data_IF_136423485626
#
_entry.id   IF_136423485626
#
_cell.length_a   1.000
_cell.length_b   1.000
_cell.length_c   1.000
_cell.angle_alpha   90.00
_cell.angle_beta   90.00
_cell.angle_gamma   90.00
#
_symmetry.space_group_name_H-M   'P 1'
#
loop_
_entity.id
_entity.type
_entity.pdbx_description
1 polymer ?
#
# COMPACT_ATOMS: atom_id res chain seq x y z
N UNK A 1 -19.45 36.99 -6.91
CA UNK A 1 -18.60 37.29 -6.67
C UNK A 1 -17.32 38.17 -7.40
N UNK A 2 -17.15 38.95 -7.05
CA UNK A 2 -15.81 40.21 -7.46
C UNK A 2 -14.22 38.98 -7.80
N UNK A 3 -13.70 39.09 -8.59
CA UNK A 3 -12.83 38.33 -8.50
C UNK A 3 -11.58 38.73 -7.99
N UNK A 4 -11.42 39.59 -7.36
CA UNK A 4 -10.53 40.39 -5.67
C UNK A 4 -10.92 39.13 -4.68
N UNK A 5 -12.40 39.03 -4.20
CA UNK A 5 -12.85 38.62 -3.12
C UNK A 5 -12.39 37.19 -3.31
N UNK A 6 -12.79 36.12 -4.82
CA UNK A 6 -12.38 34.90 -5.16
C UNK A 6 -10.78 34.66 -4.36
N UNK A 7 -9.91 35.15 -5.13
CA UNK A 7 -8.81 35.36 -5.38
C UNK A 7 -8.22 35.29 -3.65
N UNK A 8 -8.75 36.12 -2.81
CA UNK A 8 -7.81 36.04 -1.54
C UNK A 8 -8.83 34.91 -0.40
N UNK A 9 -9.88 34.34 -0.74
CA UNK A 9 -10.63 33.76 -0.09
C UNK A 9 -9.77 31.78 -0.60
N UNK A 10 -9.15 31.70 -2.21
CA UNK A 10 -8.64 30.67 -2.26
C UNK A 10 -7.34 30.73 -1.86
N UNK A 11 -6.07 32.20 -1.78
CA UNK A 11 -5.36 31.99 -1.08
C UNK A 11 -5.18 31.45 0.67
N UNK A 12 -6.33 31.84 1.20
CA UNK A 12 -6.78 31.71 2.62
C UNK A 12 -6.92 29.95 2.54
N UNK A 13 -7.71 29.64 1.97
CA UNK A 13 -8.21 28.25 1.66
C UNK A 13 -6.71 27.25 1.71
N UNK A 14 -6.17 27.53 0.75
CA UNK A 14 -5.01 27.16 0.08
C UNK A 14 -4.25 27.13 1.33
N UNK A 15 -3.25 27.68 1.90
CA UNK A 15 -2.42 28.20 3.11
C UNK A 15 -3.17 27.43 4.19
N UNK A 16 -4.35 27.00 4.41
CA UNK A 16 -5.08 26.47 5.61
C UNK A 16 -4.93 25.07 5.07
N UNK A 17 -4.76 24.74 3.85
CA UNK A 17 -5.13 23.45 3.46
C UNK A 17 -3.34 22.32 3.41
N UNK A 18 -2.64 23.39 3.07
CA UNK A 18 -0.94 22.94 3.07
C UNK A 18 -0.95 23.17 4.76
N UNK A 19 -0.96 24.17 5.34
CA UNK A 19 -0.64 23.69 6.89
C UNK A 19 -1.23 22.22 7.47
N UNK A 20 -2.75 21.92 7.14
CA UNK A 20 -3.45 20.64 7.23
C UNK A 20 -2.70 19.34 6.76
N UNK A 21 -2.25 19.56 5.37
CA UNK A 21 -1.37 18.43 4.51
C UNK A 21 -0.32 18.42 5.69
N UNK A 22 0.88 19.42 6.04
CA UNK A 22 2.01 19.10 6.34
C UNK A 22 1.91 18.34 7.90
N UNK A 23 1.25 18.64 8.90
CA UNK A 23 0.36 18.28 9.76
C UNK A 23 0.23 16.49 9.03
N UNK A 24 -0.82 16.57 9.01
CA UNK A 24 -0.94 14.78 8.01
C UNK A 24 0.38 13.92 7.70
N UNK A 25 0.92 14.84 7.27
CA UNK A 25 2.34 13.93 6.76
C UNK A 25 2.98 13.65 8.03
N UNK A 26 3.35 14.66 8.76
CA UNK A 26 4.56 14.63 9.99
C UNK A 26 3.66 13.29 10.97
N UNK A 27 2.19 13.39 10.82
CA UNK A 27 1.46 12.15 11.77
C UNK A 27 2.01 10.77 11.03
N UNK A 28 1.50 10.79 9.40
CA UNK A 28 2.00 9.29 8.82
C UNK A 28 3.26 9.17 9.24
N UNK A 29 4.21 10.22 9.22
CA UNK A 29 6.35 9.02 9.27
C UNK A 29 5.79 8.85 10.81
N UNK A 30 5.56 9.50 11.84
CA UNK A 30 5.36 8.76 13.05
C UNK A 30 4.67 7.96 13.03
N UNK A 31 3.66 7.74 12.49
CA UNK A 31 3.02 6.34 12.54
C UNK A 31 3.81 5.38 12.03
N UNK A 32 4.22 5.66 10.87
CA UNK A 32 5.38 4.34 9.93
C UNK A 32 6.41 4.42 11.10
N UNK A 33 7.28 4.93 11.93
CA UNK A 33 8.39 4.82 12.70
C UNK A 33 7.60 3.98 13.37
N UNK A 34 6.36 3.98 14.19
CA UNK A 34 5.49 3.28 15.25
C UNK A 34 5.96 1.72 15.11
N UNK A 35 5.23 1.51 13.32
CA UNK A 35 4.58 0.50 13.14
C UNK A 35 6.40 -0.53 12.45
N UNK A 36 7.30 0.41 12.00
CA UNK A 36 8.73 -0.09 11.91
C UNK A 36 9.39 -0.69 12.91
N UNK A 37 9.51 -0.15 14.22
CA UNK A 37 9.79 -0.11 15.53
C UNK A 37 8.67 -1.71 15.90
N UNK A 38 7.37 -1.68 15.89
CA UNK A 38 6.76 -2.83 16.47
C UNK A 38 7.22 -3.94 15.76
N UNK A 39 7.45 -4.02 14.14
CA UNK A 39 7.93 -4.81 13.33
C UNK A 39 9.30 -5.24 13.65
N UNK A 40 10.11 -4.35 13.92
CA UNK A 40 11.75 -4.85 14.84
C UNK A 40 11.91 -5.39 15.75
N UNK A 41 10.44 -5.06 16.54
CA UNK A 41 10.57 -5.71 17.73
C UNK A 41 10.12 -7.06 17.61
N UNK A 42 9.18 -7.32 16.53
CA UNK A 42 8.85 -8.96 16.26
C UNK A 42 9.71 -10.11 15.35
N UNK A 43 10.38 -9.45 14.48
CA UNK A 43 11.30 -9.46 14.19
C UNK A 43 12.76 -10.10 15.51
N UNK A 44 13.01 -9.56 16.06
CA UNK A 44 13.91 -9.25 17.02
C UNK A 44 13.69 -10.47 18.08
N UNK A 45 12.35 -10.87 17.96
CA UNK A 45 12.02 -11.40 19.20
C UNK A 45 11.65 -13.38 18.49
N UNK A 46 11.82 -13.21 17.46
CA UNK A 46 11.55 -14.32 16.52
C UNK A 46 10.90 -15.21 17.00
N UNK A 47 9.82 -14.44 17.12
CA UNK A 47 8.33 -14.80 16.99
C UNK A 47 8.02 -14.76 15.35
N UNK A 48 8.69 -16.45 14.56
CA UNK A 48 7.53 -16.71 13.99
C UNK A 48 6.88 -17.19 14.25
N UNK A 49 5.52 -16.29 13.91
CA UNK A 49 4.26 -16.73 14.04
C UNK A 49 4.23 -17.77 13.37
N UNK A 50 4.23 -18.99 13.70
CA UNK A 50 3.63 -20.42 12.97
C UNK A 50 2.42 -19.90 12.64
N UNK A 51 2.43 -20.45 11.21
CA UNK A 51 1.17 -19.98 10.53
C UNK A 51 -0.10 -21.04 11.23
N UNK A 52 -1.25 -20.11 12.04
CA UNK A 52 -1.83 -21.01 12.73
C UNK A 52 -2.28 -22.05 11.85
N UNK A 53 -2.04 -23.51 12.27
CA UNK A 53 -2.26 -24.50 11.32
C UNK A 53 -4.05 -24.80 11.38
N UNK A 54 -4.10 -24.67 9.82
CA UNK A 54 -5.85 -24.56 9.49
C UNK A 54 -6.15 -26.03 10.06
N UNK A 55 -7.49 -25.70 10.88
CA UNK A 55 -7.84 -27.11 11.85
C UNK A 55 -8.59 -27.97 10.87
N UNK A 56 -7.89 -28.95 10.45
CA UNK A 56 -7.70 -30.07 9.58
C UNK A 56 -9.24 -30.83 9.44
N UNK A 57 -10.24 -29.94 9.78
CA UNK A 57 -11.66 -30.06 9.59
C UNK A 57 -11.79 -30.79 8.25
N UNK A 58 -12.45 -31.81 8.04
CA UNK A 58 -13.08 -32.98 7.05
C UNK A 58 -13.78 -32.49 5.77
N UNK A 59 -13.29 -31.81 4.97
CA UNK A 59 -14.09 -31.17 3.98
C UNK A 59 -13.30 -30.11 3.02
N UNK A 60 -12.49 -30.73 2.08
CA UNK A 60 -11.70 -29.78 1.02
C UNK A 60 -11.76 -30.70 -0.26
N UNK A 61 -13.09 -29.90 -1.28
CA UNK A 61 -13.21 -30.48 -2.43
C UNK A 61 -12.00 -30.27 -3.43
N UNK A 62 -11.83 -31.32 -4.04
CA UNK A 62 -10.22 -31.69 -4.56
C UNK A 62 -10.60 -30.46 -5.78
N UNK A 63 -10.04 -29.47 -5.27
CA UNK A 63 -9.44 -28.62 -6.67
C UNK A 63 -7.89 -28.83 -7.35
N UNK A 64 -9.21 -29.51 -8.84
CA UNK A 64 -8.32 -29.70 -10.07
C UNK A 64 -7.06 -29.09 -9.98
N UNK A 65 -6.17 -29.77 -10.06
CA UNK A 65 -4.56 -29.07 -10.42
C UNK A 65 -4.68 -28.63 -11.56
N UNK A 66 -5.32 -27.51 -11.95
CA UNK A 66 -4.68 -26.59 -13.18
C UNK A 66 -3.71 -25.73 -12.40
N UNK A 67 -2.42 -25.79 -13.20
CA UNK A 67 -1.56 -24.49 -13.13
C UNK A 67 -1.78 -23.58 -14.18
N UNK A 68 -2.26 -22.35 -13.76
CA UNK A 68 -2.61 -21.40 -14.65
C UNK A 68 -0.81 -20.55 -14.89
N UNK A 69 -0.02 -21.12 -15.53
CA UNK A 69 1.28 -20.34 -16.17
C UNK A 69 0.92 -19.19 -16.94
N UNK A 70 0.70 -17.90 -15.70
CA UNK A 70 0.47 -16.75 -16.52
C UNK A 70 1.60 -16.05 -17.43
N UNK A 71 1.43 -16.47 -18.78
CA UNK A 71 3.09 -15.84 -19.45
C UNK A 71 2.45 -14.75 -19.54
N UNK A 72 3.59 -13.62 -18.69
CA UNK A 72 3.97 -12.23 -18.83
C UNK A 72 4.44 -12.22 -20.01
N UNK A 73 3.55 -11.42 -21.41
CA UNK A 73 4.20 -10.87 -22.19
C UNK A 73 5.18 -10.00 -22.08
N UNK A 74 6.26 -9.67 -22.21
CA UNK A 74 7.10 -8.62 -22.34
C UNK A 74 6.87 -7.98 -23.75
N UNK A 75 6.37 -6.21 -24.24
CA UNK A 75 5.54 -5.90 -24.90
C UNK A 75 7.55 -6.04 -25.41
N UNK A 76 7.83 -5.95 -26.42
CA UNK A 76 8.97 -5.55 -27.44
C UNK A 76 10.17 -6.39 -28.10
N UNK A 77 9.76 -7.26 -28.50
CA UNK A 77 10.31 -8.51 -29.31
C UNK A 77 9.79 -9.04 -30.56
N UNK A 78 9.23 -8.50 -31.60
CA UNK A 78 9.03 -8.68 -32.49
C UNK A 78 9.21 -7.79 -34.11
N UNK A 79 10.04 -7.21 -33.91
CA UNK A 79 10.76 -6.33 -34.86
C UNK A 79 11.88 -6.58 -35.67
N UNK A 80 12.86 -7.66 -35.44
CA UNK A 80 13.93 -8.31 -35.35
C UNK A 80 13.74 -9.83 -36.31
N UNK A 81 13.35 -9.93 -37.53
CA UNK A 81 13.77 -10.39 -38.69
C UNK A 81 12.45 -10.88 -40.07
N UNK A 82 13.07 -9.97 -40.54
CA UNK A 82 12.74 -9.65 -42.27
C UNK A 82 13.83 -9.60 -43.33
#
# INVERSE_FOLDING_TARGET
MDFIEFAEQYKRRTAKRMLDFEAAIAEAHRKMEQAGRQQAMVRELNLRQTPPNPPRGTYRPVRRSGRVQGVLRRDGQDEADR
#
